data_IF_282613123446
#
_entry.id   IF_282613123446
#
_cell.length_a   1.000
_cell.length_b   1.000
_cell.length_c   1.000
_cell.angle_alpha   90.00
_cell.angle_beta   90.00
_cell.angle_gamma   90.00
#
_symmetry.space_group_name_H-M   'P 1'
#
loop_
_entity.id
_entity.type
_entity.pdbx_description
1 polymer ?
#
# COMPACT_ATOMS: atom_id res chain seq x y z
N UNK A 1 17.45 11.10 -26.43
CA UNK A 1 16.59 9.98 -25.93
C UNK A 1 16.17 10.52 -25.11
N UNK A 2 14.32 11.03 -23.97
CA UNK A 2 14.15 10.69 -23.28
C UNK A 2 13.58 9.59 -22.45
N UNK A 3 15.12 9.55 -21.22
CA UNK A 3 14.18 8.08 -20.75
C UNK A 3 13.97 8.15 -19.88
N UNK A 4 12.77 6.86 -20.62
CA UNK A 4 11.56 7.06 -19.41
C UNK A 4 11.79 6.03 -18.33
N UNK A 5 11.83 6.37 -16.64
CA UNK A 5 12.03 5.71 -15.64
C UNK A 5 10.59 5.34 -15.18
N UNK A 6 10.43 4.37 -14.27
CA UNK A 6 9.20 3.87 -13.70
C UNK A 6 9.85 3.46 -12.52
N UNK A 7 9.27 4.00 -11.41
CA UNK A 7 9.53 3.46 -9.82
C UNK A 7 8.19 2.74 -9.56
N UNK A 8 9.04 1.51 -9.51
CA UNK A 8 7.92 0.35 -8.50
C UNK A 8 7.94 0.33 -7.38
N UNK A 9 7.29 -0.09 -6.31
CA UNK A 9 7.48 -0.77 -4.98
C UNK A 9 6.56 -2.04 -4.85
N UNK A 10 7.37 -3.31 -4.51
CA UNK A 10 6.60 -3.96 -3.66
C UNK A 10 7.34 -4.61 -1.93
N UNK A 11 6.02 -4.99 -1.40
CA UNK A 11 5.94 -4.82 0.22
C UNK A 11 4.99 -5.80 0.43
N UNK A 12 5.79 -6.88 1.55
CA UNK A 12 4.82 -7.57 2.08
C UNK A 12 4.54 -6.80 3.42
N UNK A 13 3.53 -6.65 4.10
CA UNK A 13 2.74 -5.36 4.52
C UNK A 13 3.07 -6.68 6.12
N UNK A 14 3.34 -7.89 6.00
CA UNK A 14 2.75 -8.97 7.59
C UNK A 14 1.59 -8.75 8.21
N UNK A 15 0.35 -8.21 7.08
CA UNK A 15 -0.92 -8.10 7.73
C UNK A 15 -1.78 -8.97 8.69
N UNK A 16 -1.13 -10.39 8.95
CA UNK A 16 -2.42 -11.47 9.22
C UNK A 16 -2.69 -10.86 10.46
N UNK A 17 -4.20 -11.01 10.49
CA UNK A 17 -5.03 -10.71 11.57
C UNK A 17 -5.08 -11.77 12.79
N UNK A 18 -4.86 -11.31 13.93
CA UNK A 18 -4.87 -11.62 15.06
C UNK A 18 -3.25 -11.96 15.62
N UNK A 19 -2.54 -12.81 14.20
CA UNK A 19 -1.07 -13.08 14.52
C UNK A 19 -0.12 -12.33 14.42
N UNK A 20 -0.50 -10.84 13.36
CA UNK A 20 0.22 -9.69 13.45
C UNK A 20 0.39 -8.23 14.58
N UNK A 21 1.45 -8.61 15.90
CA UNK A 21 1.11 -7.49 16.53
C UNK A 21 1.14 -5.98 16.08
N UNK A 22 0.45 -5.11 16.31
CA UNK A 22 0.46 -3.82 16.14
C UNK A 22 0.19 -3.90 14.69
N UNK A 23 -0.48 -4.63 14.24
CA UNK A 23 -1.14 -4.64 12.72
C UNK A 23 -2.12 -3.17 11.91
N UNK A 24 -2.87 -2.70 12.72
CA UNK A 24 -3.39 -1.67 12.53
C UNK A 24 -2.43 -0.09 12.51
N UNK A 25 -1.60 -0.53 13.16
CA UNK A 25 -0.61 0.85 13.65
C UNK A 25 0.42 0.80 12.08
N UNK A 26 0.72 -0.28 11.98
CA UNK A 26 1.86 -0.93 10.63
C UNK A 26 1.14 -0.12 9.21
N UNK A 27 -0.05 -1.02 9.16
CA UNK A 27 -0.88 -0.34 7.66
C UNK A 27 -1.27 1.14 7.75
N UNK A 28 -1.18 1.88 9.07
CA UNK A 28 -1.71 3.06 9.27
C UNK A 28 -0.53 3.82 8.30
N UNK A 29 0.96 3.59 9.19
CA UNK A 29 1.83 4.02 8.68
C UNK A 29 2.31 3.79 7.63
N UNK A 30 2.31 2.47 7.09
CA UNK A 30 2.51 2.24 5.36
C UNK A 30 1.35 3.07 4.66
N UNK A 31 0.03 3.26 4.80
CA UNK A 31 -0.17 4.08 3.76
C UNK A 31 -0.39 5.44 4.52
N UNK A 32 0.58 6.15 4.95
CA UNK A 32 0.73 7.15 5.44
C UNK A 32 2.08 7.54 4.20
N UNK A 33 3.08 6.86 4.49
CA UNK A 33 4.34 6.88 3.58
C UNK A 33 4.04 6.69 2.18
N UNK A 34 3.26 5.69 1.59
CA UNK A 34 2.79 5.48 0.18
C UNK A 34 1.68 7.17 -0.01
N UNK A 35 1.56 7.92 0.58
CA UNK A 35 0.86 8.73 0.26
C UNK A 35 1.65 9.90 0.01
N UNK A 36 3.29 9.69 0.40
CA UNK A 36 4.00 11.02 0.20
C UNK A 36 5.20 10.24 -0.97
N UNK A 37 5.00 9.46 -1.33
CA UNK A 37 6.43 8.69 -1.92
C UNK A 37 5.78 8.50 -3.35
N UNK A 38 6.81 8.97 -4.49
CA UNK A 38 6.61 9.08 -5.45
C UNK A 38 7.07 7.68 -6.29
N UNK A 39 5.99 6.79 -6.26
CA UNK A 39 5.95 5.72 -7.11
C UNK A 39 4.82 5.74 -7.81
N UNK A 40 4.99 5.01 -8.96
CA UNK A 40 4.37 4.95 -10.32
C UNK A 40 3.54 3.72 -9.95
N UNK A 41 3.76 2.51 -9.59
CA UNK A 41 3.07 1.48 -9.28
C UNK A 41 3.60 0.57 -7.74
N UNK A 42 2.34 0.29 -7.18
CA UNK A 42 2.84 -0.38 -5.85
C UNK A 42 2.24 -1.61 -5.25
N UNK A 43 2.57 -2.51 -5.23
CA UNK A 43 1.99 -4.25 -4.98
C UNK A 43 2.38 -4.61 -3.61
N UNK A 44 1.50 -4.66 -2.75
CA UNK A 44 1.35 -4.58 -1.15
C UNK A 44 0.78 -6.31 -1.30
N UNK A 45 1.59 -7.34 -0.66
CA UNK A 45 1.28 -8.65 -0.36
C UNK A 45 0.72 -8.68 1.53
N UNK A 46 0.07 -9.72 1.64
CA UNK A 46 -0.04 -10.42 2.97
C UNK A 46 -1.17 -8.96 3.44
N UNK A 47 -1.73 -7.83 2.71
CA UNK A 47 -2.58 -7.48 2.96
C UNK A 47 -4.03 -8.50 3.45
N UNK A 48 -4.50 -9.03 4.50
CA UNK A 48 -5.50 -9.94 4.72
C UNK A 48 -6.72 -9.24 5.06
N UNK A 49 -6.96 -7.98 5.02
CA UNK A 49 -8.12 -7.33 5.92
C UNK A 49 -8.61 -6.10 4.69
N UNK A 50 -9.77 -6.53 4.22
CA UNK A 50 -10.23 -5.31 3.48
C UNK A 50 -10.39 -4.21 4.16
N UNK A 51 -10.70 -3.99 5.04
CA UNK A 51 -10.05 -2.36 6.05
C UNK A 51 -9.06 -1.89 6.01
N UNK A 52 -7.79 -2.61 6.06
CA UNK A 52 -6.72 -2.47 6.00
C UNK A 52 -6.26 -1.96 4.43
N UNK A 53 -7.00 -2.53 3.29
CA UNK A 53 -6.71 -2.28 1.74
C UNK A 53 -7.92 -1.21 1.56
N UNK A 54 -9.13 -0.97 2.17
CA UNK A 54 -9.83 0.45 1.98
C UNK A 54 -9.33 1.68 3.07
N UNK A 55 -8.47 1.49 3.65
CA UNK A 55 -7.77 2.48 4.85
C UNK A 55 -6.17 2.97 3.44
N UNK A 56 -5.42 1.94 3.16
CA UNK A 56 -4.47 2.77 2.06
C UNK A 56 -5.00 3.02 0.79
N UNK A 57 -6.38 2.51 0.36
CA UNK A 57 -6.59 3.42 -1.00
C UNK A 57 -7.08 4.26 -1.17
N UNK A 58 -7.85 4.60 0.15
CA UNK A 58 -7.97 6.04 0.19
C UNK A 58 -7.56 7.12 0.79
N UNK A 59 -6.09 6.56 1.27
CA UNK A 59 -5.36 7.60 2.14
C UNK A 59 -4.48 7.78 0.71
N UNK A 60 -4.12 6.63 -0.34
CA UNK A 60 -3.21 7.33 -1.21
C UNK A 60 -3.88 7.59 -2.65
N UNK A 61 -4.97 8.08 -2.59
CA UNK A 61 -6.21 8.05 -3.44
C UNK A 61 -5.84 9.13 -4.39
N UNK A 62 -4.98 10.66 -3.85
CA UNK A 62 -4.61 11.63 -4.80
C UNK A 62 -3.22 11.19 -5.48
N UNK A 63 -2.30 10.14 -5.24
CA UNK A 63 -1.22 9.79 -5.86
C UNK A 63 -1.05 9.00 -6.89
N UNK A 64 -2.39 7.45 -6.02
CA UNK A 64 -2.14 6.63 -6.51
C UNK A 64 -4.02 6.55 -6.77
N UNK A 65 -4.10 6.95 -7.51
CA UNK A 65 -5.84 6.68 -8.10
C UNK A 65 -6.73 5.40 -8.46
N UNK A 66 -5.61 4.74 -8.60
CA UNK A 66 -6.28 2.98 -9.28
C UNK A 66 -5.91 2.54 -8.25
N UNK A 67 -6.85 1.41 -7.52
CA UNK A 67 -6.24 0.24 -6.95
C UNK A 67 -7.19 -0.64 -7.14
N UNK A 68 -6.42 -1.85 -6.67
CA UNK A 68 -7.11 -3.45 -6.81
C UNK A 68 -7.00 -4.21 -5.74
N UNK A 69 -8.09 -5.10 -5.07
CA UNK A 69 -7.47 -5.69 -3.93
C UNK A 69 -7.89 -7.04 -4.82
N UNK A 70 -6.38 -8.17 -4.68
CA UNK A 70 -7.06 -9.59 -5.12
C UNK A 70 -7.30 -10.01 -4.18
N UNK A 71 -8.26 -10.98 -4.74
CA UNK A 71 -9.05 -11.98 -3.36
C UNK A 71 -7.93 -13.41 -3.55
#
# INVERSE_FOLDING_TARGET
MIDFQINVLTLNCWGIPVVSKNRAERMKAIAEELSRAEYEVVCLQEVWMQRDYKQISRRCRAVLPYSHYFH
#
